data_IF_185885908516
#
_entry.id   IF_185885908516
#
_cell.length_a   1.000
_cell.length_b   1.000
_cell.length_c   1.000
_cell.angle_alpha   90.00
_cell.angle_beta   90.00
_cell.angle_gamma   90.00
#
_symmetry.space_group_name_H-M   'P 1'
#
loop_
_entity.id
_entity.type
_entity.pdbx_description
1 polymer ?
#
# COMPACT_ATOMS: atom_id res chain seq x y z
N UNK A 1 -14.73 1.40 -20.75
CA UNK A 1 -15.21 0.51 -20.13
C UNK A 1 -14.33 0.35 -18.79
N UNK A 2 -14.97 0.62 -17.62
CA UNK A 2 -13.99 0.17 -16.22
C UNK A 2 -13.57 -0.54 -15.95
N UNK A 3 -12.85 -0.96 -15.37
CA UNK A 3 -12.14 -2.39 -14.71
C UNK A 3 -13.12 -3.66 -14.59
N UNK A 4 -12.85 -4.48 -15.18
CA UNK A 4 -13.92 -5.96 -14.85
C UNK A 4 -12.59 -7.12 -14.29
N UNK A 5 -13.14 -7.54 -13.20
CA UNK A 5 -12.47 -8.75 -11.90
C UNK A 5 -13.62 -9.50 -11.96
N UNK A 6 -12.90 -11.23 -11.07
CA UNK A 6 -13.71 -11.75 -10.55
C UNK A 6 -14.66 -11.07 -9.28
N UNK A 7 -13.66 -10.09 -8.54
CA UNK A 7 -13.92 -9.64 -7.61
C UNK A 7 -15.67 -8.66 -7.98
N UNK A 8 -15.51 -7.95 -8.84
CA UNK A 8 -16.63 -7.35 -9.72
C UNK A 8 -17.10 -7.40 -10.15
N UNK A 9 -17.72 -8.60 -10.67
CA UNK A 9 -18.01 -9.43 -11.05
C UNK A 9 -19.26 -10.22 -10.07
N UNK A 10 -18.89 -10.66 -9.11
CA UNK A 10 -19.57 -11.03 -8.32
C UNK A 10 -19.93 -10.42 -7.64
N UNK A 11 -19.60 -8.95 -6.58
CA UNK A 11 -20.53 -8.02 -6.51
C UNK A 11 -21.49 -7.58 -6.81
N UNK A 12 -21.46 -7.51 -8.30
CA UNK A 12 -22.36 -6.93 -9.26
C UNK A 12 -23.73 -8.45 -9.31
N UNK A 13 -23.33 -9.28 -9.24
CA UNK A 13 -24.01 -10.26 -8.87
C UNK A 13 -24.52 -10.58 -7.08
N UNK A 14 -24.67 -9.65 -6.21
CA UNK A 14 -24.63 -10.20 -4.99
C UNK A 14 -24.06 -11.60 -4.32
N UNK A 15 -22.99 -11.69 -4.95
CA UNK A 15 -22.13 -12.56 -4.46
C UNK A 15 -20.90 -12.21 -3.38
N UNK A 16 -20.92 -13.10 -2.07
CA UNK A 16 -19.47 -12.93 -1.39
C UNK A 16 -17.98 -12.94 -2.42
N UNK A 17 -17.23 -12.45 -2.94
CA UNK A 17 -16.17 -12.85 -3.63
C UNK A 17 -14.74 -13.98 -2.46
N UNK A 18 -14.17 -14.21 -2.96
CA UNK A 18 -13.23 -15.27 -1.98
C UNK A 18 -12.05 -14.71 -2.36
N UNK A 19 -10.41 -14.86 -1.25
CA UNK A 19 -9.90 -14.52 -1.57
C UNK A 19 -9.04 -15.17 -3.06
N UNK A 20 -9.52 -15.98 -4.15
CA UNK A 20 -9.00 -16.14 -5.64
C UNK A 20 -9.56 -14.87 -6.33
N UNK A 21 -10.81 -14.75 -6.18
CA UNK A 21 -11.47 -13.18 -6.51
C UNK A 21 -10.47 -12.10 -6.13
N UNK A 22 -9.91 -11.78 -4.77
CA UNK A 22 -9.39 -10.52 -4.58
C UNK A 22 -7.73 -10.62 -5.45
N UNK A 23 -7.01 -11.80 -5.47
CA UNK A 23 -6.16 -12.01 -6.28
C UNK A 23 -6.28 -11.58 -7.77
N UNK A 24 -7.31 -12.13 -8.03
CA UNK A 24 -7.73 -12.04 -9.37
C UNK A 24 -7.65 -10.34 -9.76
N UNK A 25 -8.67 -9.80 -9.04
CA UNK A 25 -8.44 -8.09 -9.01
C UNK A 25 -7.75 -7.36 -8.71
N UNK A 26 -6.79 -7.74 -7.54
CA UNK A 26 -5.54 -6.81 -7.46
C UNK A 26 -4.54 -7.10 -9.01
N UNK A 27 -4.50 -8.75 -9.31
CA UNK A 27 -3.44 -9.06 -10.91
C UNK A 27 -3.86 -7.89 -11.60
N UNK A 28 -5.35 -7.77 -11.44
CA UNK A 28 -6.01 -7.16 -13.19
C UNK A 28 -5.58 -5.82 -12.86
N UNK A 29 -5.98 -4.64 -11.29
CA UNK A 29 -5.62 -3.56 -11.40
C UNK A 29 -4.12 -3.35 -11.55
N UNK A 30 -3.11 -4.10 -11.11
CA UNK A 30 -1.73 -4.16 -11.28
C UNK A 30 -1.36 -4.19 -12.63
N UNK A 31 -2.22 -4.97 -13.60
CA UNK A 31 -1.82 -5.06 -15.20
C UNK A 31 -2.28 -4.47 -15.36
N UNK A 32 -2.89 -3.56 -15.59
CA UNK A 32 -3.82 -2.25 -16.42
C UNK A 32 -3.08 -1.17 -15.94
N UNK A 33 -3.13 -1.09 -14.58
CA UNK A 33 -2.51 0.33 -13.95
C UNK A 33 -1.23 0.00 -12.86
N UNK A 34 -0.04 -0.47 -13.32
CA UNK A 34 1.18 -0.66 -12.82
C UNK A 34 1.98 0.74 -12.49
N UNK A 35 2.11 1.04 -11.46
CA UNK A 35 2.68 1.65 -10.56
C UNK A 35 1.78 2.96 -10.20
N UNK A 36 0.53 3.15 -10.73
CA UNK A 36 0.00 3.85 -10.21
C UNK A 36 -0.81 4.54 -8.45
N UNK A 37 -0.36 3.35 -7.58
CA UNK A 37 -0.53 3.70 -6.54
C UNK A 37 0.68 4.46 -5.97
N UNK A 38 1.98 4.02 -6.09
CA UNK A 38 3.38 4.39 -6.19
C UNK A 38 3.46 5.79 -6.51
N UNK A 39 2.24 6.37 -7.23
CA UNK A 39 2.39 8.27 -8.02
C UNK A 39 2.15 8.59 -6.48
N UNK A 40 0.81 8.41 -6.24
CA UNK A 40 0.49 8.70 -5.06
C UNK A 40 1.08 8.53 -4.01
N UNK A 41 1.75 7.77 -3.35
CA UNK A 41 2.41 7.36 -2.24
C UNK A 41 3.49 8.37 -2.40
N UNK A 42 4.52 8.81 -3.83
CA UNK A 42 5.58 8.49 -3.57
C UNK A 42 5.38 10.70 -3.78
N UNK A 43 4.35 11.02 -3.80
CA UNK A 43 3.85 12.58 -4.02
C UNK A 43 3.66 13.33 -2.64
N UNK A 44 3.03 12.17 -1.85
CA UNK A 44 2.41 12.91 -0.52
C UNK A 44 3.82 12.72 0.78
N UNK A 45 4.08 14.19 1.28
CA UNK A 45 5.43 14.11 2.35
C UNK A 45 4.71 14.61 3.56
N UNK A 46 5.37 14.82 4.75
CA UNK A 46 4.71 14.52 6.05
C UNK A 46 5.93 15.73 6.02
N UNK A 47 5.29 16.66 7.43
CA UNK A 47 5.99 17.91 8.18
C UNK A 47 7.59 17.59 8.07
N UNK A 48 8.31 16.60 8.10
CA UNK A 48 9.69 16.60 7.90
C UNK A 48 10.15 16.34 6.41
N UNK A 49 9.47 16.54 5.62
CA UNK A 49 9.79 16.51 4.16
C UNK A 49 9.69 14.55 3.43
N UNK A 50 9.41 13.84 4.13
CA UNK A 50 8.95 12.43 3.92
C UNK A 50 8.19 12.12 3.40
N UNK A 51 8.56 10.84 2.16
CA UNK A 51 6.98 10.40 2.02
C UNK A 51 6.80 9.33 2.93
N UNK A 52 5.60 8.22 2.44
CA UNK A 52 5.45 7.05 3.10
C UNK A 52 6.83 5.55 3.29
N UNK A 53 7.71 6.07 1.96
CA UNK A 53 8.66 4.63 1.67
C UNK A 53 9.54 5.35 2.25
N UNK A 54 10.12 6.67 2.80
CA UNK A 54 11.32 6.84 3.02
C UNK A 54 10.84 7.17 4.83
N UNK A 55 9.76 7.24 4.91
CA UNK A 55 9.46 6.96 6.46
C UNK A 55 9.46 5.41 7.14
N UNK A 56 9.36 4.23 6.35
CA UNK A 56 9.44 2.90 6.08
C UNK A 56 11.24 3.09 6.40
N UNK A 57 11.49 3.27 5.56
CA UNK A 57 13.02 2.52 5.36
C UNK A 57 13.98 3.45 6.87
N UNK A 58 13.41 4.70 7.07
CA UNK A 58 13.94 4.77 8.11
C UNK A 58 14.31 3.64 9.23
N UNK A 59 13.56 2.85 9.40
CA UNK A 59 13.81 1.88 10.35
C UNK A 59 14.45 0.50 9.98
N UNK A 60 15.37 0.46 8.61
CA UNK A 60 16.20 -0.21 8.84
C UNK A 60 17.70 0.61 8.80
N UNK A 61 17.85 -0.39 9.77
CA UNK A 61 20.07 -0.05 10.29
C UNK A 61 20.72 -0.17 9.12
N UNK A 62 21.88 1.26 8.92
CA UNK A 62 22.79 0.98 7.94
C UNK A 62 23.90 -0.45 8.45
N UNK A 63 23.70 -1.10 8.60
CA UNK A 63 24.25 -2.71 9.05
C UNK A 63 24.95 -3.27 8.01
N UNK A 64 26.50 -3.14 7.81
CA UNK A 64 26.88 -3.70 6.62
C UNK A 64 26.33 -5.57 6.57
N UNK A 65 25.92 -5.78 5.35
CA UNK A 65 25.16 -7.51 4.93
C UNK A 65 24.06 -7.55 5.55
N UNK A 66 23.34 -6.52 5.89
CA UNK A 66 21.87 -6.42 6.78
C UNK A 66 20.68 -7.67 5.79
N UNK A 67 20.77 -8.45 6.20
CA UNK A 67 19.50 -9.02 4.91
C UNK A 67 17.98 -9.02 4.96
N UNK A 68 17.36 -8.01 4.07
CA UNK A 68 16.38 -7.01 4.02
C UNK A 68 15.68 -7.78 2.38
N UNK A 69 14.00 -8.31 3.09
CA UNK A 69 13.09 -8.57 2.38
C UNK A 69 11.78 -7.16 2.33
N UNK A 70 11.96 -6.81 0.86
CA UNK A 70 11.14 -6.18 0.56
C UNK A 70 9.33 -6.86 0.10
N UNK A 71 8.54 -7.08 0.74
CA UNK A 71 7.37 -7.81 0.94
C UNK A 71 6.62 -7.39 0.17
N UNK A 72 5.54 -7.53 -1.09
CA UNK A 72 4.78 -7.18 -2.11
C UNK A 72 5.50 -5.92 -2.78
N UNK A 73 6.68 -5.97 -3.19
CA UNK A 73 8.19 -4.84 -3.42
C UNK A 73 7.30 -4.06 -4.79
N UNK A 74 6.19 -4.28 -5.27
CA UNK A 74 6.07 -3.60 -6.62
C UNK A 74 6.60 -3.38 -7.48
N UNK A 75 6.82 -1.87 -8.05
CA UNK A 75 8.13 -1.84 -8.96
C UNK A 75 8.98 -1.14 -8.59
N UNK A 76 9.28 -1.56 -6.78
CA UNK A 76 10.38 -1.53 -6.49
C UNK A 76 10.86 0.19 -5.82
N UNK A 77 9.90 0.82 -5.27
CA UNK A 77 10.56 1.75 -4.85
C UNK A 77 11.46 2.02 -3.72
N UNK A 78 10.42 1.38 -2.59
CA UNK A 78 11.48 0.82 -1.55
C UNK A 78 12.46 0.48 -1.61
N UNK A 79 12.93 -0.74 -2.38
CA UNK A 79 14.46 -1.39 -2.53
C UNK A 79 15.23 -0.39 -3.41
N UNK A 80 14.40 1.04 -4.30
CA UNK A 80 15.58 1.57 -4.71
C UNK A 80 16.47 2.60 -3.74
N UNK A 81 15.25 3.07 -3.16
CA UNK A 81 16.01 3.70 -1.93
C UNK A 81 16.95 3.34 -0.96
N UNK A 82 16.83 2.12 -0.29
CA UNK A 82 17.34 1.39 0.30
C UNK A 82 18.79 0.98 -0.48
N UNK A 83 18.69 0.86 -1.56
CA UNK A 83 19.90 0.33 -2.96
C UNK A 83 20.69 1.72 -2.74
N UNK A 84 20.24 2.80 -2.50
CA UNK A 84 21.01 4.30 -3.37
C UNK A 84 21.47 4.60 -1.76
N UNK A 85 20.92 4.33 -0.84
CA UNK A 85 21.54 4.80 0.35
C UNK A 85 22.12 4.00 0.94
N UNK A 86 22.41 2.58 1.08
CA UNK A 86 23.72 1.37 1.67
C UNK A 86 23.50 0.56 0.52
N UNK A 87 24.54 0.42 -0.10
CA UNK A 87 25.22 -0.78 -1.27
C UNK A 87 25.07 -1.93 -0.75
N UNK A 88 25.97 -1.93 0.61
CA UNK A 88 26.43 -3.36 1.36
C UNK A 88 25.08 -3.98 1.84
N UNK A 89 23.81 -3.40 2.01
CA UNK A 89 22.61 -4.04 1.70
C UNK A 89 22.44 -5.10 0.85
N UNK A 90 22.03 -6.59 1.63
CA UNK A 90 21.12 -7.66 0.98
C UNK A 90 20.10 -7.69 0.86
N UNK A 91 19.71 -7.09 -0.30
CA UNK A 91 18.30 -7.21 -0.55
C UNK A 91 17.44 -7.93 -1.31
N UNK A 92 16.38 -8.27 -1.35
CA UNK A 92 15.19 -9.28 -1.89
C UNK A 92 14.06 -8.15 -2.09
N UNK A 93 13.44 -8.68 -3.44
CA UNK A 93 11.67 -8.05 -3.12
C UNK A 93 11.21 -9.53 -3.89
N UNK A 94 9.90 -9.38 -3.29
CA UNK A 94 9.20 -10.04 -4.03
C UNK A 94 7.46 -9.26 -4.24
N UNK A 95 6.95 -9.86 -5.10
CA UNK A 95 5.78 -9.57 -5.82
C UNK A 95 5.46 -10.56 -6.34
N UNK A 96 3.77 -10.85 -6.40
CA UNK A 96 3.02 -11.65 -7.18
C UNK A 96 2.55 -11.43 -8.52
N UNK A 97 2.99 -9.52 -8.77
CA UNK A 97 2.38 -9.06 -10.33
C UNK A 97 3.53 -9.06 -10.92
N UNK A 98 3.97 -9.93 -12.20
CA UNK A 98 5.09 -10.36 -12.77
C UNK A 98 5.33 -8.95 -13.56
N UNK A 99 4.27 -8.00 -14.05
CA UNK A 99 4.33 -6.33 -14.82
C UNK A 99 4.77 -5.42 -13.85
N UNK A 100 4.89 -5.06 -12.50
CA UNK A 100 5.14 -4.59 -11.30
C UNK A 100 6.70 -5.02 -11.50
N UNK A 101 6.99 -6.62 -11.39
CA UNK A 101 8.48 -6.84 -10.75
C UNK A 101 9.15 -6.52 -12.37
N UNK A 102 8.80 -6.08 -13.61
CA UNK A 102 9.13 -5.51 -15.17
C UNK A 102 9.84 -4.45 -14.41
N UNK A 103 9.25 -3.82 -13.93
CA UNK A 103 9.31 -2.30 -13.56
C UNK A 103 10.41 -2.08 -12.42
N UNK A 104 10.41 -2.98 -11.84
CA UNK A 104 11.36 -3.03 -10.79
C UNK A 104 12.55 -3.47 -11.21
N UNK A 105 12.72 -4.40 -12.18
CA UNK A 105 14.24 -4.75 -12.78
C UNK A 105 15.02 -3.82 -13.35
N UNK A 106 13.69 -2.99 -14.10
CA UNK A 106 14.13 -1.94 -14.74
C UNK A 106 14.79 -0.44 -14.24
N UNK A 107 14.05 -0.10 -12.59
CA UNK A 107 14.47 0.53 -11.64
C UNK A 107 15.70 0.04 -10.89
N UNK A 108 16.17 -1.36 -10.61
CA UNK A 108 16.96 -1.80 -10.18
C UNK A 108 18.33 -2.28 -10.91
N UNK A 109 18.52 -1.77 -12.38
CA UNK A 109 18.72 -2.08 -13.34
C UNK A 109 20.74 -2.41 -12.62
N UNK A 110 21.19 -3.58 -12.56
CA UNK A 110 22.93 -3.34 -12.02
C UNK A 110 22.91 -2.91 -10.77
N UNK A 111 21.82 -3.26 -10.27
CA UNK A 111 21.76 -3.01 -8.41
C UNK A 111 22.13 -5.09 -7.74
N UNK A 112 22.10 -5.47 -8.53
CA UNK A 112 22.22 -6.96 -7.96
C UNK A 112 21.20 -7.05 -6.43
N UNK A 113 20.07 -6.50 -6.56
CA UNK A 113 18.93 -7.28 -5.91
C UNK A 113 18.22 -8.15 -6.43
N UNK A 114 17.38 -8.87 -5.90
CA UNK A 114 16.92 -10.41 -6.18
C UNK A 114 15.53 -10.06 -6.42
N UNK A 115 15.13 -10.36 -7.59
CA UNK A 115 13.50 -10.02 -7.71
C UNK A 115 13.10 -11.92 -7.70
N UNK A 116 11.78 -11.43 -7.12
CA UNK A 116 10.86 -13.03 -7.05
C UNK A 116 9.57 -12.89 -7.11
N UNK A 117 9.05 -13.66 -8.28
CA UNK A 117 7.69 -13.78 -8.36
C UNK A 117 7.10 -14.67 -7.20
N UNK A 118 6.25 -14.32 -6.25
CA UNK A 118 5.74 -15.25 -5.60
C UNK A 118 4.57 -14.51 -4.81
N UNK A 119 3.32 -15.24 -3.83
CA UNK A 119 2.52 -14.71 -2.93
C UNK A 119 3.15 -14.70 -1.49
N UNK A 120 3.03 -13.81 -0.64
CA UNK A 120 3.16 -13.58 0.52
C UNK A 120 2.84 -14.56 0.93
N UNK A 121 1.84 -15.94 1.09
CA UNK A 121 1.46 -16.69 2.08
C UNK A 121 2.33 -18.13 1.70
N UNK A 122 3.37 -17.73 0.30
CA UNK A 122 4.03 -19.13 0.35
C UNK A 122 5.37 -18.56 -0.12
N UNK A 123 6.62 -18.19 0.75
CA UNK A 123 7.71 -17.66 0.75
C UNK A 123 8.72 -18.89 0.61
N UNK A 124 8.24 -20.15 -0.42
CA UNK A 124 9.24 -21.21 -0.48
C UNK A 124 10.32 -21.29 -0.89
N UNK A 125 10.76 -19.80 -1.83
CA UNK A 125 12.19 -19.86 -2.06
C UNK A 125 13.34 -18.80 -1.24
N UNK A 126 12.81 -19.01 0.25
CA UNK A 126 13.37 -18.14 1.40
C UNK A 126 13.27 -18.81 2.57
N UNK A 127 14.57 -19.19 3.06
CA UNK A 127 14.75 -19.80 3.96
C UNK A 127 14.68 -19.76 5.35
N UNK A 128 14.19 -20.65 6.28
CA UNK A 128 14.13 -20.65 7.56
C UNK A 128 14.89 -19.29 8.25
N UNK A 129 14.74 -18.66 9.29
CA UNK A 129 15.47 -17.84 9.77
C UNK A 129 17.12 -17.44 8.89
N UNK A 130 16.51 -16.16 7.77
CA UNK A 130 17.49 -16.00 7.40
C UNK A 130 17.52 -14.55 6.88
N UNK A 131 16.66 -14.20 7.15
CA UNK A 131 16.07 -12.52 6.54
C UNK A 131 16.17 -11.24 8.27
N UNK A 132 16.88 -10.73 7.81
CA UNK A 132 17.21 -9.97 9.38
C UNK A 132 16.22 -8.31 9.52
N UNK A 133 15.37 -8.03 8.21
CA UNK A 133 14.60 -7.09 8.43
C UNK A 133 13.54 -7.19 6.92
N UNK A 134 12.22 -7.75 7.56
CA UNK A 134 10.86 -7.50 6.56
C UNK A 134 10.30 -6.53 6.59
N UNK A 135 9.93 -5.96 5.31
CA UNK A 135 9.15 -4.36 4.87
C UNK A 135 8.31 -5.24 4.52
N UNK A 136 7.14 -4.26 4.35
CA UNK A 136 5.44 -4.12 3.89
C UNK A 136 5.05 -3.09 3.64
N UNK A 137 5.27 -2.73 2.34
CA UNK A 137 4.75 -1.09 2.43
C UNK A 137 2.81 -1.08 1.81
N UNK A 138 2.23 -0.90 2.60
CA UNK A 138 0.85 -0.56 2.26
C UNK A 138 0.32 -2.04 1.62
N UNK A 139 0.20 -3.22 1.77
CA UNK A 139 0.00 -4.27 1.02
C UNK A 139 -0.73 -5.44 2.25
N UNK A 140 -0.38 -5.34 3.37
CA UNK A 140 -0.91 -6.23 4.34
C UNK A 140 -2.92 -6.04 4.20
N UNK A 141 -3.09 -5.11 3.95
CA UNK A 141 -4.27 -4.84 4.02
C UNK A 141 -5.11 -5.41 2.69
N UNK A 142 -4.27 -5.91 1.43
CA UNK A 142 -4.37 -6.91 0.27
C UNK A 142 -4.49 -8.11 0.57
N UNK A 143 -3.82 -8.28 1.31
CA UNK A 143 -3.25 -10.14 1.50
C UNK A 143 -4.35 -11.20 2.33
N UNK A 144 -5.51 -11.88 1.49
CA UNK A 144 -6.24 -12.91 2.27
C UNK A 144 -6.12 -13.98 1.92
N UNK A 145 -5.70 -15.16 2.99
CA UNK A 145 -5.73 -15.17 3.76
C UNK A 145 -4.54 -14.80 4.17
N UNK A 146 -4.44 -13.87 5.72
CA UNK A 146 -3.26 -12.98 6.26
C UNK A 146 -2.65 -13.90 7.14
N UNK A 147 -3.07 -15.24 7.97
CA UNK A 147 -2.62 -15.35 8.79
C UNK A 147 -1.18 -16.35 8.44
N UNK A 148 -1.33 -16.65 7.34
CA UNK A 148 -0.42 -17.63 6.36
C UNK A 148 0.99 -16.48 6.49
N UNK A 149 0.54 -15.09 5.29
CA UNK A 149 1.63 -14.70 5.91
C UNK A 149 2.65 -13.87 6.85
N UNK A 150 1.81 -13.62 7.48
CA UNK A 150 2.27 -13.63 8.86
C UNK A 150 3.35 -14.99 9.26
N UNK A 151 2.25 -15.96 9.29
CA UNK A 151 3.06 -17.29 9.86
C UNK A 151 4.38 -17.30 9.21
N UNK A 152 4.77 -16.70 7.51
CA UNK A 152 5.85 -17.15 6.59
C UNK A 152 6.97 -15.87 7.12
N UNK A 153 6.31 -14.53 7.47
CA UNK A 153 6.96 -13.31 7.87
C UNK A 153 7.58 -14.28 9.06
N UNK A 154 6.67 -14.60 10.12
CA UNK A 154 7.63 -15.47 11.23
C UNK A 154 8.98 -16.38 11.19
N UNK A 155 8.54 -17.45 10.18
CA UNK A 155 9.40 -18.06 10.04
C UNK A 155 10.80 -17.79 8.84
N UNK A 156 10.59 -16.88 8.18
CA UNK A 156 11.97 -16.37 7.52
C UNK A 156 12.33 -15.67 8.44
N UNK A 157 12.07 -14.69 9.21
CA UNK A 157 12.76 -14.17 10.03
C UNK A 157 14.09 -14.90 11.01
N UNK A 158 14.78 -13.97 11.43
CA UNK A 158 16.03 -14.60 12.28
C UNK A 158 15.40 -14.22 13.60
N UNK A 159 15.90 -14.86 14.99
CA UNK A 159 14.97 -14.62 16.27
C UNK A 159 15.10 -13.21 16.82
N UNK A 160 16.39 -12.14 16.16
CA UNK A 160 16.19 -11.01 16.54
C UNK A 160 15.71 -9.94 15.14
N UNK A 161 15.42 -10.78 14.04
CA UNK A 161 14.74 -9.88 13.13
C UNK A 161 13.65 -9.00 13.13
N UNK A 162 13.07 -8.11 12.56
CA UNK A 162 12.38 -7.07 12.75
C UNK A 162 11.18 -7.34 11.80
N UNK A 163 9.92 -7.15 11.87
CA UNK A 163 9.31 -7.10 10.59
C UNK A 163 8.42 -5.31 11.24
N UNK A 164 8.45 -4.95 9.86
CA UNK A 164 8.04 -3.37 9.84
C UNK A 164 7.16 -3.47 8.40
N UNK A 165 6.02 -2.39 8.75
CA UNK A 165 4.68 -2.27 7.91
C UNK A 165 4.56 -1.23 7.89
N UNK A 166 3.71 -0.54 6.60
CA UNK A 166 3.16 0.81 6.59
C UNK A 166 1.58 0.35 5.94
N UNK A 167 0.71 0.68 6.58
CA UNK A 167 -0.92 0.54 6.57
C UNK A 167 -1.90 1.85 6.59
N UNK A 168 -2.95 2.01 6.57
CA UNK A 168 -4.02 2.93 6.23
C UNK A 168 -3.99 3.05 7.84
N UNK A 169 -3.93 4.36 8.21
CA UNK A 169 -3.90 5.56 9.20
C UNK A 169 -5.44 5.11 9.82
N UNK A 170 -6.11 6.03 10.79
CA UNK A 170 -7.28 6.28 11.07
C UNK A 170 -8.41 7.26 10.18
N UNK A 171 -9.08 7.00 9.81
CA UNK A 171 -8.86 7.93 8.72
C UNK A 171 -9.58 9.39 8.71
N UNK A 172 -9.73 9.61 10.30
CA UNK A 172 -10.29 10.99 11.10
C UNK A 172 -8.65 11.48 11.50
N UNK A 173 -7.52 10.85 11.05
CA UNK A 173 -6.52 11.63 11.23
C UNK A 173 -5.94 12.59 10.23
N UNK A 174 -6.18 12.32 9.27
CA UNK A 174 -6.09 13.18 8.11
C UNK A 174 -7.03 14.35 8.05
N UNK A 175 -6.66 15.51 7.68
CA UNK A 175 -7.86 16.49 7.16
C UNK A 175 -8.43 16.23 5.58
N UNK A 176 -9.74 16.44 5.66
CA UNK A 176 -10.01 16.02 4.22
C UNK A 176 -10.36 14.37 3.92
N UNK A 177 -9.47 13.24 4.19
CA UNK A 177 -9.77 12.22 4.03
C UNK A 177 -10.55 11.42 4.16
N UNK A 178 -11.69 11.40 4.97
CA UNK A 178 -12.95 10.88 5.38
C UNK A 178 -14.23 11.65 3.74
N UNK A 179 -13.49 12.67 4.17
CA UNK A 179 -14.52 13.02 2.29
C UNK A 179 -14.01 12.97 0.97
N UNK A 180 -12.83 12.54 0.93
CA UNK A 180 -12.36 12.57 -0.57
C UNK A 180 -12.88 10.74 -0.60
N UNK A 181 -12.58 9.41 0.34
CA UNK A 181 -13.03 8.52 0.29
C UNK A 181 -14.46 8.52 0.28
N UNK A 182 -15.40 9.29 1.26
CA UNK A 182 -16.85 9.04 0.61
C UNK A 182 -17.27 9.67 -0.57
N UNK A 183 -16.84 10.70 -1.20
CA UNK A 183 -16.68 10.54 -2.40
C UNK A 183 -16.89 9.90 -3.43
N UNK A 184 -15.23 9.28 -3.40
CA UNK A 184 -15.31 8.21 -4.54
C UNK A 184 -16.28 6.94 -4.42
N UNK A 185 -16.27 6.60 -3.33
CA UNK A 185 -17.45 5.44 -2.86
C UNK A 185 -18.21 5.79 -3.00
N UNK A 186 -18.88 6.92 -3.51
CA UNK A 186 -20.80 7.19 -3.59
C UNK A 186 -20.82 7.20 -5.17
N UNK A 187 -19.35 7.79 -6.05
CA UNK A 187 -20.13 7.33 -7.68
C UNK A 187 -19.94 5.62 -7.85
N UNK A 188 -18.74 5.35 -7.20
CA UNK A 188 -18.34 3.55 -7.46
C UNK A 188 -20.07 2.61 -7.12
N UNK A 189 -20.55 3.14 -5.75
CA UNK A 189 -21.63 2.70 -5.63
C UNK A 189 -23.25 2.82 -6.46
N UNK A 190 -22.56 4.05 -7.42
CA UNK A 190 -24.05 4.46 -8.42
C UNK A 190 -23.93 3.06 -9.31
N UNK A 191 -22.56 2.74 -9.95
CA UNK A 191 -22.40 1.72 -10.48
C UNK A 191 -22.51 0.49 -10.48
N UNK A 192 -22.33 -0.25 -8.66
CA UNK A 192 -21.98 -1.30 -8.34
C UNK A 192 -22.70 -0.91 -6.51
N UNK A 193 -24.03 -0.82 -6.51
CA UNK A 193 -24.59 -0.88 -4.76
C UNK A 193 -24.04 -1.37 -4.07
N UNK A 194 -23.22 -2.11 -4.14
CA UNK A 194 -22.81 -3.76 -3.00
C UNK A 194 -21.40 -3.15 -3.09
N UNK A 195 -20.12 -2.37 -3.71
CA UNK A 195 -18.96 -2.21 -3.33
C UNK A 195 -19.11 -1.04 -1.87
N UNK A 196 -18.02 -1.72 -1.26
CA UNK A 196 -17.62 -1.55 0.02
C UNK A 196 -18.40 -1.70 1.35
N UNK A 197 -19.55 -3.24 0.78
CA UNK A 197 -19.95 -3.46 1.97
C UNK A 197 -19.23 -4.90 2.06
N UNK A 198 -18.04 -5.13 0.93
CA UNK A 198 -17.28 -6.37 1.22
C UNK A 198 -15.83 -5.75 1.24
N UNK A 199 -15.40 -5.40 2.28
CA UNK A 199 -13.79 -5.20 2.39
C UNK A 199 -12.60 -6.05 1.23
N UNK A 200 -11.97 -5.48 0.82
CA UNK A 200 -10.64 -5.28 0.08
C UNK A 200 -10.15 -5.82 1.12
N UNK A 201 -9.47 -7.24 1.30
CA UNK A 201 -8.37 -8.29 2.18
C UNK A 201 -9.26 -8.30 3.43
N UNK A 202 -8.55 -8.28 4.78
CA UNK A 202 -8.63 -8.34 6.09
C UNK A 202 -8.90 -6.66 6.89
N UNK A 203 -10.17 -6.82 7.21
CA UNK A 203 -10.42 -5.32 7.80
C UNK A 203 -9.62 -5.27 9.59
N UNK A 204 -9.20 -6.25 9.59
CA UNK A 204 -8.38 -6.23 11.08
C UNK A 204 -7.10 -5.22 11.07
N UNK A 205 -6.32 -5.20 9.54
CA UNK A 205 -5.47 -4.54 9.71
C UNK A 205 -5.81 -3.37 9.55
N UNK A 206 -6.66 -2.99 9.51
CA UNK A 206 -7.22 -1.32 9.57
C UNK A 206 -7.39 -0.63 10.86
N UNK A 207 -7.42 -1.51 11.64
CA UNK A 207 -7.94 -1.02 13.34
C UNK A 207 -6.35 -1.26 14.03
N UNK A 208 -6.16 -0.47 14.94
CA UNK A 208 -4.37 -0.08 15.62
C UNK A 208 -4.56 -1.57 16.44
N UNK A 209 -5.62 -1.68 17.79
CA UNK A 209 -6.14 -2.63 18.15
C UNK A 209 -5.89 -4.18 17.74
N UNK A 210 -6.80 -4.59 16.91
CA UNK A 210 -7.01 -5.50 15.90
C UNK A 210 -5.59 -5.90 15.40
N UNK A 211 -4.83 -5.07 14.44
CA UNK A 211 -3.54 -5.19 14.05
C UNK A 211 -2.85 -5.48 15.10
N UNK A 212 -2.77 -5.05 16.38
CA UNK A 212 -1.61 -5.90 17.05
C UNK A 212 -1.85 -7.09 17.59
N UNK A 213 -3.30 -7.03 17.85
CA UNK A 213 -4.05 -8.69 18.51
C UNK A 213 -3.62 -10.02 17.18
N UNK A 214 -3.96 -8.93 16.18
CA UNK A 214 -3.60 -10.36 14.87
C UNK A 214 -2.31 -10.84 14.56
N UNK A 215 -1.30 -9.67 15.20
CA UNK A 215 0.35 -9.82 14.61
C UNK A 215 0.90 -10.66 16.20
N UNK A 216 -0.15 -10.49 17.05
CA UNK A 216 0.36 -11.06 18.61
C UNK A 216 0.37 -12.72 18.33
N UNK A 217 -0.60 -12.86 17.31
CA UNK A 217 -0.87 -14.48 17.37
C UNK A 217 0.67 -14.86 16.64
N UNK A 218 0.92 -14.90 15.89
CA UNK A 218 2.48 -15.19 14.94
C UNK A 218 3.28 -14.93 15.58
N UNK A 219 3.56 -13.79 16.67
CA UNK A 219 4.79 -13.17 17.61
C UNK A 219 4.15 -12.76 18.97
N UNK A 220 3.70 -13.86 19.67
CA UNK A 220 3.32 -13.58 21.18
C UNK A 220 4.26 -13.00 22.14
N UNK A 221 5.92 -12.95 21.61
CA UNK A 221 6.47 -12.34 22.62
C UNK A 221 7.37 -11.10 22.48
N UNK A 222 6.66 -10.59 21.08
CA UNK A 222 6.97 -9.67 20.31
C UNK A 222 6.84 -8.45 21.16
N UNK A 223 7.83 -6.83 21.05
CA UNK A 223 6.95 -5.72 21.47
C UNK A 223 6.50 -5.26 20.06
N UNK A 224 5.48 -4.83 19.93
CA UNK A 224 4.75 -4.35 18.79
C UNK A 224 4.41 -2.66 18.97
N UNK A 225 4.51 -2.00 18.23
CA UNK A 225 4.49 -0.51 18.11
C UNK A 225 3.61 -0.08 16.80
N UNK A 226 2.81 0.84 17.12
CA UNK A 226 2.18 1.37 16.02
C UNK A 226 1.89 3.08 16.20
N UNK A 227 2.89 3.28 15.09
CA UNK A 227 2.94 5.15 15.07
C UNK A 227 2.09 5.45 13.99
N UNK A 228 1.57 6.54 13.96
CA UNK A 228 0.50 7.52 13.53
C UNK A 228 1.18 8.64 12.90
N UNK A 229 1.09 9.26 11.16
CA UNK A 229 1.67 10.17 10.81
C UNK A 229 0.86 10.56 9.82
N UNK A 230 0.26 11.72 9.39
CA UNK A 230 -0.26 12.31 7.94
C UNK A 230 0.66 12.63 7.00
N UNK A 231 0.41 12.06 5.24
CA UNK A 231 1.03 12.69 4.45
C UNK A 231 0.57 13.46 3.77
N UNK A 232 0.73 14.74 2.82
CA UNK A 232 0.15 15.04 1.97
C UNK A 232 1.13 15.89 0.55
N UNK A 233 -0.06 15.94 -0.14
CA UNK A 233 0.43 17.09 -1.15
C UNK A 233 -0.64 18.04 -1.96
N UNK A 234 0.23 18.79 -2.23
CA UNK A 234 -0.28 20.06 -2.92
C UNK A 234 0.00 20.38 -4.29
N UNK A 235 -1.11 20.93 -5.40
CA UNK A 235 -0.28 21.24 -6.57
C UNK A 235 -1.84 21.76 -7.27
N UNK A 236 -1.86 22.31 -8.64
CA UNK A 236 -2.97 22.01 -9.37
C UNK A 236 -3.54 21.06 -9.03
N UNK A 237 -5.01 21.68 -8.44
CA UNK A 237 -5.83 20.92 -8.53
C UNK A 237 -6.51 19.65 -9.14
N UNK A 238 -6.32 19.62 -10.28
CA UNK A 238 -6.89 18.71 -11.28
C UNK A 238 -5.92 17.54 -10.95
N UNK A 239 -4.30 17.62 -11.41
CA UNK A 239 -2.86 16.59 -11.26
C UNK A 239 -3.75 16.33 -9.66
N UNK A 240 -3.71 17.05 -8.51
CA UNK A 240 -3.72 16.59 -7.45
C UNK A 240 -5.03 15.37 -7.35
N UNK A 241 -6.13 15.65 -7.85
CA UNK A 241 -7.31 14.80 -7.69
C UNK A 241 -7.16 13.70 -8.74
N UNK A 242 -6.46 13.73 -9.44
CA UNK A 242 -5.93 12.55 -10.29
C UNK A 242 -5.14 11.72 -9.52
N UNK A 243 -4.04 12.25 -8.85
CA UNK A 243 -3.17 11.37 -8.27
C UNK A 243 -3.74 10.77 -6.77
N UNK A 244 -4.59 11.45 -6.51
CA UNK A 244 -5.29 10.57 -5.20
C UNK A 244 -5.92 10.12 -5.24
N UNK A 245 -7.26 9.79 -6.79
CA UNK A 245 -7.74 8.65 -7.10
C UNK A 245 -7.15 7.69 -7.69
N UNK A 246 -6.07 7.94 -7.84
CA UNK A 246 -4.86 6.43 -8.24
C UNK A 246 -5.00 5.78 -7.25
N UNK A 247 -4.65 6.32 -5.95
CA UNK A 247 -4.58 5.96 -4.67
C UNK A 247 -5.68 4.69 -4.03
N UNK A 248 -6.92 4.69 -4.45
CA UNK A 248 -7.99 4.51 -4.15
C UNK A 248 -8.47 3.01 -5.37
N UNK A 249 -8.40 1.82 -4.66
CA UNK A 249 -8.69 0.86 -5.89
C UNK A 249 -10.32 1.05 -6.50
N UNK A 250 -11.36 1.22 -5.73
CA UNK A 250 -12.48 1.83 -6.05
C UNK A 250 -12.49 2.67 -7.11
N UNK A 251 -11.79 3.44 -7.64
CA UNK A 251 -11.65 4.51 -8.39
C UNK A 251 -11.66 3.47 -9.78
N UNK A 252 -10.72 2.58 -9.82
CA UNK A 252 -10.52 1.96 -10.99
C UNK A 252 -11.63 1.01 -11.45
N UNK A 253 -12.54 0.80 -11.18
CA UNK A 253 -13.89 0.32 -11.51
C UNK A 253 -15.17 1.24 -12.22
N UNK A 254 -14.48 2.54 -12.05
CA UNK A 254 -15.43 3.39 -12.88
C UNK A 254 -15.49 3.46 -14.59
N UNK A 255 -16.45 3.70 -15.09
CA UNK A 255 -16.14 3.40 -16.55
C UNK A 255 -15.58 5.41 -16.55
N UNK A 256 -15.09 5.49 -18.14
CA UNK A 256 -14.61 6.94 -18.27
C UNK A 256 -15.20 7.98 -18.10
N UNK A 257 -16.41 7.72 -18.33
CA UNK A 257 -17.11 9.06 -18.43
C UNK A 257 -17.47 9.62 -16.85
N UNK A 258 -17.94 8.31 -16.12
CA UNK A 258 -18.21 8.10 -14.59
C UNK A 258 -16.88 8.35 -13.73
N UNK A 259 -15.72 8.40 -14.19
CA UNK A 259 -14.33 8.57 -13.46
C UNK A 259 -14.36 10.67 -14.38
N UNK A 260 -14.47 10.53 -15.18
CA UNK A 260 -14.40 12.22 -15.13
C UNK A 260 -15.08 13.22 -14.28
N UNK A 261 -16.47 12.77 -14.48
CA UNK A 261 -17.51 13.44 -13.47
C UNK A 261 -17.00 13.37 -11.64
N UNK A 262 -16.23 12.07 -11.55
CA UNK A 262 -15.56 12.01 -10.37
C UNK A 262 -14.29 12.91 -10.25
N UNK A 263 -13.38 13.10 -10.65
CA UNK A 263 -12.19 13.68 -10.46
C UNK A 263 -12.83 15.40 -11.02
N UNK A 264 -13.44 15.88 -11.30
CA UNK A 264 -14.65 17.46 -11.04
C UNK A 264 -15.24 17.60 -10.10
N UNK A 265 -16.16 16.42 -9.52
CA UNK A 265 -16.22 16.96 -7.76
C UNK A 265 -14.91 16.59 -6.82
N UNK A 266 -13.71 16.26 -7.33
CA UNK A 266 -13.13 15.10 -6.49
C UNK A 266 -11.77 17.25 -6.58
N UNK A 267 -11.81 17.41 -7.82
CA UNK A 267 -10.80 18.63 -7.44
C UNK A 267 -11.93 19.89 -6.78
N UNK A 268 -13.24 19.89 -7.15
CA UNK A 268 -13.94 20.78 -6.19
C UNK A 268 -13.40 20.41 -4.56
N UNK A 269 -13.36 19.77 -4.24
CA UNK A 269 -13.79 18.96 -2.58
C UNK A 269 -11.87 19.71 -1.91
N UNK A 270 -11.56 19.36 -3.19
CA UNK A 270 -9.77 19.39 -2.60
C UNK A 270 -9.30 20.63 -2.90
N UNK A 271 -9.93 21.54 -3.76
CA UNK A 271 -9.35 23.11 -3.79
C UNK A 271 -8.90 23.67 -2.38
N UNK A 272 -8.28 24.53 -2.23
CA UNK A 272 -7.38 25.32 -0.85
C UNK A 272 -8.45 26.50 -1.16
N UNK A 273 -8.42 27.31 -1.83
CA UNK A 273 -8.90 28.34 -2.47
C UNK A 273 -10.78 28.46 -3.26
N UNK A 274 -11.52 29.16 -2.90
CA UNK A 274 -12.54 29.25 -3.18
C UNK A 274 -12.63 30.83 -4.31
N UNK A 275 -11.68 31.12 -4.25
CA UNK A 275 -11.31 32.52 -5.30
C UNK A 275 -11.69 32.17 -6.52
N UNK A 276 -12.39 32.62 -7.33
CA UNK A 276 -12.22 32.32 -8.81
C UNK A 276 -11.58 33.44 -9.90
N UNK A 277 -10.66 33.83 -9.53
CA UNK A 277 -9.90 34.95 -9.74
C UNK A 277 -8.58 34.19 -10.42
N UNK A 278 -8.02 33.01 -10.24
CA UNK A 278 -6.82 32.02 -10.97
C UNK A 278 -7.31 30.83 -11.83
N UNK A 279 -6.73 30.83 -12.88
CA UNK A 279 -6.66 30.12 -13.86
C UNK A 279 -6.34 28.76 -13.18
N UNK A 280 -5.61 28.66 -12.24
CA UNK A 280 -4.44 27.77 -11.73
C UNK A 280 -4.99 27.40 -9.99
N UNK A 281 -6.00 26.72 -9.90
CA UNK A 281 -6.63 26.63 -8.67
C UNK A 281 -5.66 25.78 -7.82
N UNK A 282 -5.06 25.87 -6.66
CA UNK A 282 -4.75 24.72 -5.91
C UNK A 282 -5.21 24.00 -5.72
N UNK A 283 -4.82 22.90 -5.30
CA UNK A 283 -4.96 21.68 -4.50
C UNK A 283 -4.42 20.92 -2.90
N UNK A 284 -4.69 20.18 -1.87
CA UNK A 284 -4.45 19.65 -1.26
C UNK A 284 -5.08 18.59 -0.90
N UNK A 285 -4.34 17.45 -1.07
CA UNK A 285 -4.92 15.99 -0.60
C UNK A 285 -3.89 15.62 0.58
N UNK A 286 -4.13 14.97 1.50
CA UNK A 286 -3.98 14.58 2.98
C UNK A 286 -4.44 12.99 3.15
N UNK A 287 -3.36 12.07 3.46
CA UNK A 287 -3.40 10.40 3.72
C UNK A 287 -3.48 10.67 5.77
N UNK A 288 -3.64 9.55 6.59
CA UNK A 288 -3.29 9.04 7.30
C UNK A 288 -2.48 7.51 6.88
N UNK A 289 -1.86 7.96 7.76
CA UNK A 289 -0.21 6.44 7.52
C UNK A 289 -0.56 5.54 9.16
N UNK A 290 0.17 4.92 9.22
CA UNK A 290 0.24 3.67 10.10
C UNK A 290 1.82 3.12 9.88
N UNK A 291 2.72 3.09 10.74
CA UNK A 291 4.21 2.71 11.09
C UNK A 291 3.92 1.46 12.15
N UNK A 292 3.97 -0.03 11.33
CA UNK A 292 4.07 -1.18 12.41
C UNK A 292 5.20 -1.50 12.61
N UNK A 293 5.90 -1.41 14.06
CA UNK A 293 6.96 -2.39 14.06
C UNK A 293 7.39 -3.37 15.27
N UNK A 294 7.39 -4.80 14.74
CA UNK A 294 7.54 -5.96 15.09
C UNK A 294 8.75 -5.81 15.47
N UNK A 295 9.56 -6.44 17.09
CA UNK A 295 10.91 -6.34 17.03
C UNK A 295 10.47 -7.35 18.69
N UNK A 296 11.67 -8.67 18.51
CA UNK A 296 11.58 -9.59 19.12
C UNK A 296 11.64 -8.79 20.76
N UNK A 297 10.93 -9.36 21.52
CA UNK A 297 11.12 -9.20 23.36
C UNK A 297 12.85 -9.82 23.63
N UNK A 298 13.60 -9.33 23.30
CA UNK A 298 15.29 -10.23 24.00
C UNK A 298 15.22 -10.08 25.73
N UNK A 299 15.01 -10.63 26.11
CA UNK A 299 15.51 -11.30 27.69
C UNK A 299 16.53 -11.04 28.05
#
# INVERSE_FOLDING_TARGET
>A
RGLNSIWTDSLARNLHPDGNALVDHLKTVHQEHAGFTEACASSCRDESGRNSYEWLAELVPDNEGLRVLDLACGSGPLLKILFDRNKNLDLKGIDMCPEELALAKTRLINSGVSLIESKAQNLKTIDDNSIDIILCHWALTLMDPIAPVLDEVRRVLTSEGRFVALVDGPMNAAPGYTEVHDLIYSYVQNEIPSYGEIDLGDPRIRGSESLIHLVQKSFPEANINIETNVVSMEGPVTQVAEIAAGFFYAAFVLKPEKRKLMITSLSNLLAISKKNTDTKRQGRFSMPINRLLVVPNIK
#
